data_IF_254687792131
#
_entry.id   IF_254687792131
#
_cell.length_a   1.000
_cell.length_b   1.000
_cell.length_c   1.000
_cell.angle_alpha   90.00
_cell.angle_beta   90.00
_cell.angle_gamma   90.00
#
_symmetry.space_group_name_H-M   'P 1'
#
loop_
_entity.id
_entity.type
_entity.pdbx_description
1 polymer ?
#
# COMPACT_ATOMS: atom_id res chain seq x y z
N UNK A 1 2.60 -15.99 0.50
CA UNK A 1 1.33 -15.72 0.67
C UNK A 1 0.50 -16.79 -0.73
N UNK A 2 -0.33 -17.80 0.18
CA UNK A 2 -1.54 -18.12 -0.88
C UNK A 2 -2.67 -18.06 -1.78
N UNK A 3 -2.97 -16.83 -0.87
CA UNK A 3 -4.13 -15.92 -1.22
C UNK A 3 -3.93 -15.41 -2.68
N UNK A 4 -4.78 -14.97 -3.55
CA UNK A 4 -5.01 -13.79 -5.15
C UNK A 4 -5.05 -12.70 -4.49
N UNK A 5 -5.90 -11.74 -3.37
CA UNK A 5 -5.37 -10.78 -3.17
C UNK A 5 -4.68 -10.44 -1.67
N UNK A 6 -3.98 -9.24 -2.11
CA UNK A 6 -2.71 -9.44 -0.63
C UNK A 6 -3.20 -7.66 -0.06
N UNK A 7 -3.25 -7.45 1.07
CA UNK A 7 -3.81 -6.11 1.86
C UNK A 7 -2.41 -6.36 2.50
N UNK A 8 -1.69 -5.03 2.40
CA UNK A 8 -0.65 -4.73 3.24
C UNK A 8 -1.24 -3.41 4.17
N UNK A 9 -0.49 -3.64 5.49
CA UNK A 9 -0.94 -3.02 6.54
C UNK A 9 0.29 -2.62 7.33
N UNK A 10 0.62 -2.13 8.21
CA UNK A 10 1.57 -1.65 9.07
C UNK A 10 0.86 -2.36 10.34
N UNK A 11 2.37 -2.45 11.56
CA UNK A 11 1.84 -3.50 12.28
C UNK A 11 1.33 -2.12 13.93
N UNK A 12 1.49 -1.12 13.71
CA UNK A 12 1.15 -0.03 14.65
C UNK A 12 -0.43 0.59 13.89
N UNK A 13 -1.41 -0.63 13.44
CA UNK A 13 -2.82 0.22 12.93
C UNK A 13 -3.56 -0.59 13.72
N UNK A 14 -4.69 0.21 13.96
CA UNK A 14 -5.91 -0.45 14.49
C UNK A 14 -6.83 -0.45 13.23
N UNK A 15 -7.37 -1.45 12.81
CA UNK A 15 -8.46 -1.88 11.81
C UNK A 15 -10.30 -1.90 12.37
N UNK A 16 -10.49 -0.72 11.43
CA UNK A 16 -12.32 -0.74 11.76
C UNK A 16 -12.84 -1.61 11.41
N UNK A 17 -13.79 -2.22 11.85
CA UNK A 17 -14.93 -3.93 11.79
C UNK A 17 -14.75 -3.98 10.55
N UNK A 18 -15.04 -3.30 9.03
CA UNK A 18 -15.71 -3.38 7.95
C UNK A 18 -14.40 -3.43 7.40
N UNK A 19 -12.85 -3.52 8.04
CA UNK A 19 -11.74 -2.78 7.22
C UNK A 19 -11.61 -3.85 6.08
N UNK A 20 -11.32 -5.21 6.27
CA UNK A 20 -11.42 -5.89 5.31
C UNK A 20 -12.98 -6.23 4.14
N UNK A 21 -13.76 -6.34 4.80
CA UNK A 21 -15.35 -5.98 4.13
C UNK A 21 -15.37 -5.07 2.99
N UNK A 22 -14.41 -4.01 3.14
CA UNK A 22 -14.05 -2.73 2.42
C UNK A 22 -13.06 -2.98 1.68
N UNK A 23 -11.87 -3.27 1.86
CA UNK A 23 -10.74 -3.91 0.76
C UNK A 23 -11.46 -4.55 -0.59
N UNK A 24 -12.23 -5.87 0.34
CA UNK A 24 -12.77 -6.92 -0.79
C UNK A 24 -14.07 -5.99 -1.62
N UNK A 25 -14.81 -5.03 -1.28
CA UNK A 25 -15.88 -4.36 -2.00
C UNK A 25 -14.80 -3.55 -2.96
N UNK A 26 -13.91 -3.14 -3.27
CA UNK A 26 -12.70 -2.64 -3.88
C UNK A 26 -11.91 -3.19 -4.51
N UNK A 27 -11.58 -4.39 -4.87
CA UNK A 27 -10.96 -5.43 -5.55
C UNK A 27 -11.66 -4.99 -6.61
N UNK A 28 -10.57 -4.73 -7.43
CA UNK A 28 -10.64 -5.11 -8.98
C UNK A 28 -9.42 -5.41 -9.67
N UNK A 29 -9.69 -5.86 -10.63
CA UNK A 29 -8.62 -6.79 -11.37
C UNK A 29 -8.05 -5.40 -12.33
N UNK A 30 -6.58 -5.17 -12.55
CA UNK A 30 -5.46 -4.35 -12.92
C UNK A 30 -5.67 -2.75 -12.41
N UNK A 31 -5.94 -3.61 -11.32
CA UNK A 31 -6.08 -1.89 -10.27
C UNK A 31 -5.06 -2.32 -9.18
N UNK A 32 -4.74 -1.78 -8.25
CA UNK A 32 -4.09 -1.76 -6.38
C UNK A 32 -4.63 -0.73 -5.70
N UNK A 33 -5.27 -1.04 -4.62
CA UNK A 33 -5.91 0.13 -4.00
C UNK A 33 -4.98 1.25 -3.01
N UNK A 34 -5.31 2.63 -2.61
CA UNK A 34 -4.29 2.81 -1.88
C UNK A 34 -5.58 3.48 -1.32
N UNK A 35 -5.70 3.34 -0.16
CA UNK A 35 -6.34 3.67 1.31
C UNK A 35 -5.35 4.80 2.11
N UNK A 36 -6.31 5.53 2.92
CA UNK A 36 -5.70 6.56 3.82
C UNK A 36 -5.80 6.00 5.44
N UNK A 37 -5.49 7.03 6.38
CA UNK A 37 -5.47 6.69 7.91
C UNK A 37 -5.96 8.04 8.29
N UNK A 38 -6.82 7.68 9.99
CA UNK A 38 -6.77 8.14 10.71
C UNK A 38 -5.61 8.70 11.47
N UNK A 39 -5.29 9.16 12.49
CA UNK A 39 -3.62 9.61 12.64
C UNK A 39 -4.56 9.66 14.12
N UNK A 40 -3.68 8.89 15.08
CA UNK A 40 -4.25 9.04 17.18
C UNK A 40 -3.40 9.71 17.47
N UNK A 41 -3.67 10.47 18.78
CA UNK A 41 -2.62 11.36 19.59
C UNK A 41 -2.03 10.26 20.53
N UNK A 42 -0.84 10.78 20.93
CA UNK A 42 -0.21 9.75 22.15
C UNK A 42 -1.20 9.46 23.17
N UNK A 43 -1.74 10.74 23.63
CA UNK A 43 -2.60 9.84 24.86
C UNK A 43 -3.88 8.83 24.46
N UNK A 44 -4.18 9.12 23.36
CA UNK A 44 -4.99 8.21 22.69
C UNK A 44 -4.42 6.42 22.76
N UNK A 45 -3.47 6.45 21.86
CA UNK A 45 -2.62 5.08 21.42
C UNK A 45 -2.40 5.17 23.28
N UNK A 46 -2.11 5.48 24.54
CA UNK A 46 -2.12 4.74 25.83
C UNK A 46 -3.40 4.46 26.51
N UNK A 47 -4.79 5.01 25.98
CA UNK A 47 -5.76 4.37 26.37
C UNK A 47 -6.48 3.06 25.60
N UNK A 48 -5.59 3.15 24.21
CA UNK A 48 -6.04 2.07 23.82
C UNK A 48 -5.31 0.81 24.09
N UNK A 49 -3.87 0.97 24.02
CA UNK A 49 -2.98 -0.41 24.66
C UNK A 49 -3.18 -0.47 25.91
N UNK A 50 -3.74 0.32 26.88
CA UNK A 50 -4.33 -0.18 28.41
C UNK A 50 -5.39 -1.33 28.04
N UNK A 51 -6.05 -0.70 26.91
CA UNK A 51 -7.71 -1.79 27.35
C UNK A 51 -8.69 -0.92 27.83
N UNK A 52 -8.65 0.93 27.86
CA UNK A 52 -9.29 1.11 28.49
C UNK A 52 -10.49 2.15 27.17
N UNK A 53 -9.71 1.87 25.98
CA UNK A 53 -10.69 1.95 24.71
C UNK A 53 -10.94 1.25 23.93
N UNK A 54 -11.81 0.50 23.44
CA UNK A 54 -11.55 -0.90 22.59
C UNK A 54 -12.15 -0.61 21.41
N UNK A 55 -12.69 0.95 21.23
CA UNK A 55 -13.27 0.96 19.84
C UNK A 55 -12.99 2.32 19.65
N UNK A 56 -12.99 2.73 18.21
CA UNK A 56 -12.26 4.33 17.82
C UNK A 56 -13.51 4.28 16.76
N UNK A 57 -13.55 6.23 16.31
CA UNK A 57 -14.00 6.38 15.30
C UNK A 57 -13.81 7.92 15.30
N UNK A 58 -14.05 8.26 14.39
CA UNK A 58 -13.49 9.71 13.38
C UNK A 58 -13.90 10.93 14.58
N UNK A 59 -15.26 10.58 15.11
CA UNK A 59 -15.24 11.56 16.13
C UNK A 59 -14.68 11.19 17.79
N UNK A 60 -13.58 10.06 17.97
CA UNK A 60 -13.24 9.76 19.36
C UNK A 60 -12.38 10.83 19.22
N UNK A 61 -12.18 11.70 20.52
CA UNK A 61 -10.90 12.35 20.83
C UNK A 61 -9.86 12.40 21.16
N UNK A 62 -8.97 12.76 20.32
CA UNK A 62 -7.73 12.50 20.17
C UNK A 62 -6.93 12.12 18.20
N UNK A 63 -8.45 11.55 17.63
CA UNK A 63 -7.95 11.43 16.56
C UNK A 63 -7.95 12.46 15.44
N UNK A 64 -7.00 12.54 14.42
CA UNK A 64 -6.29 13.87 13.77
C UNK A 64 -6.30 13.40 12.49
N UNK A 65 -6.75 13.95 11.12
CA UNK A 65 -6.86 13.82 10.04
C UNK A 65 -8.48 12.69 10.10
N UNK A 66 -9.50 13.35 11.13
CA UNK A 66 -10.72 12.53 11.21
C UNK A 66 -11.41 12.61 10.09
N UNK A 67 -11.33 13.08 9.01
CA UNK A 67 -12.25 13.05 7.83
C UNK A 67 -11.35 11.55 6.63
N UNK A 68 -10.15 10.97 6.99
CA UNK A 68 -9.44 9.63 6.99
C UNK A 68 -10.68 8.83 7.55
N UNK A 69 -11.29 9.05 8.98
CA UNK A 69 -11.29 7.56 9.48
C UNK A 69 -13.13 7.96 9.29
N UNK A 70 -13.94 8.02 8.70
CA UNK A 70 -15.10 8.32 8.48
C UNK A 70 -15.44 7.24 7.31
N UNK A 71 -16.04 6.74 7.44
CA UNK A 71 -16.93 5.53 6.91
C UNK A 71 -17.91 6.07 6.32
N UNK A 72 -18.22 6.36 4.91
CA UNK A 72 -19.35 6.59 4.41
C UNK A 72 -19.83 5.94 2.88
N UNK A 73 -20.04 4.54 2.19
CA UNK A 73 -19.63 3.81 1.60
C UNK A 73 -19.96 4.56 0.18
N UNK A 74 -21.31 5.32 0.23
CA UNK A 74 -22.01 6.29 -1.08
C UNK A 74 -20.70 7.23 -1.38
N UNK A 75 -20.23 7.93 -0.42
CA UNK A 75 -19.62 9.15 -0.60
C UNK A 75 -17.97 8.17 -1.49
N UNK A 76 -17.27 6.91 -0.74
CA UNK A 76 -16.66 6.44 -1.14
C UNK A 76 -16.38 5.93 -2.66
N UNK A 77 -17.54 5.54 -3.01
CA UNK A 77 -17.78 4.95 -4.64
C UNK A 77 -17.66 6.31 -5.31
N UNK A 78 -18.37 7.57 -5.18
CA UNK A 78 -18.37 9.23 -6.03
C UNK A 78 -16.93 8.92 -6.02
N UNK A 79 -16.29 9.54 -4.38
CA UNK A 79 -14.60 9.54 -4.94
C UNK A 79 -13.40 9.35 -5.30
N UNK A 80 -13.64 7.65 -5.51
CA UNK A 80 -13.21 6.73 -6.40
C UNK A 80 -13.31 7.42 -7.96
N UNK A 81 -13.93 7.54 -7.72
CA UNK A 81 -14.59 8.14 -9.67
C UNK A 81 -14.05 9.68 -10.34
N UNK A 82 -13.52 10.13 -8.90
CA UNK A 82 -13.55 12.03 -9.38
C UNK A 82 -11.97 11.98 -8.65
N UNK A 83 -11.27 11.39 -7.95
CA UNK A 83 -10.21 11.60 -6.73
C UNK A 83 -8.72 11.72 -7.73
N UNK A 84 -7.89 12.40 -7.74
CA UNK A 84 -6.62 12.78 -8.52
C UNK A 84 -6.26 11.56 -7.78
N UNK A 85 -5.10 10.74 -8.41
CA UNK A 85 -4.15 10.10 -8.13
C UNK A 85 -3.20 10.47 -6.97
N UNK A 86 -2.82 9.36 -6.07
CA UNK A 86 -2.52 10.08 -4.92
C UNK A 86 -0.87 8.98 -4.63
N UNK A 87 0.34 9.37 -4.33
CA UNK A 87 1.04 8.81 -3.75
C UNK A 87 0.87 7.51 -3.11
N UNK A 88 0.86 6.13 -3.21
CA UNK A 88 0.01 5.12 -1.89
C UNK A 88 1.15 4.97 -1.05
N UNK A 89 0.31 4.28 -0.24
CA UNK A 89 1.15 4.61 1.51
C UNK A 89 0.57 2.57 1.68
N UNK A 90 2.09 1.79 1.97
CA UNK A 90 2.14 0.39 2.22
C UNK A 90 0.97 0.25 3.45
N UNK A 91 1.11 1.25 4.23
CA UNK A 91 0.28 0.96 5.86
C UNK A 91 -1.23 1.16 5.40
N UNK A 92 -1.57 0.83 4.39
CA UNK A 92 -3.36 0.83 3.91
C UNK A 92 -3.07 0.47 1.81
N UNK A 93 -3.03 -0.58 2.09
CA UNK A 93 -2.66 -0.50 0.73
C UNK A 93 -3.04 -2.38 -0.05
N UNK A 94 -3.84 -2.49 -1.14
CA UNK A 94 -4.01 -3.64 -1.45
C UNK A 94 -4.08 -4.06 -3.24
N UNK A 95 -3.80 -5.40 -3.03
CA UNK A 95 -3.18 -5.66 -4.78
C UNK A 95 -3.25 -7.14 -4.97
N UNK A 96 -3.33 -7.45 -6.38
CA UNK A 96 -3.36 -8.61 -6.69
C UNK A 96 -2.15 -9.42 -6.40
N UNK A 97 -2.04 -10.76 -6.35
CA UNK A 97 -0.81 -11.15 -5.87
C UNK A 97 -0.14 -11.53 -7.47
N UNK A 98 -1.01 -11.86 -8.29
CA UNK A 98 -0.15 -11.87 -9.91
C UNK A 98 0.38 -10.29 -9.83
N UNK A 99 -0.50 -9.49 -9.51
CA UNK A 99 0.25 -7.67 -10.14
C UNK A 99 1.12 -7.57 -9.30
N UNK A 100 1.73 -7.97 -7.91
CA UNK A 100 3.12 -8.31 -7.45
C UNK A 100 4.03 -8.56 -7.74
N UNK A 101 3.87 -10.22 -8.66
CA UNK A 101 4.57 -10.88 -9.36
C UNK A 101 5.00 -10.11 -10.27
N UNK A 102 4.08 -9.65 -11.10
CA UNK A 102 4.81 -9.19 -12.15
C UNK A 102 5.54 -7.99 -12.24
N UNK A 103 5.44 -7.43 -11.08
CA UNK A 103 6.47 -6.14 -11.07
C UNK A 103 7.85 -6.62 -9.87
N UNK A 104 7.63 -7.93 -9.35
CA UNK A 104 8.76 -8.51 -8.80
C UNK A 104 8.60 -7.85 -7.58
N UNK A 105 7.47 -7.23 -6.69
CA UNK A 105 7.78 -7.11 -5.52
C UNK A 105 7.92 -5.75 -4.90
N UNK A 106 8.12 -5.34 -3.49
CA UNK A 106 9.07 -4.13 -3.22
C UNK A 106 10.57 -4.20 -3.94
N UNK A 107 11.12 -3.52 -4.30
CA UNK A 107 13.10 -3.39 -4.08
C UNK A 107 13.49 -3.11 -3.08
N UNK A 108 14.59 -4.36 -2.78
CA UNK A 108 14.89 -4.32 -1.07
C UNK A 108 16.02 -3.61 -1.20
N UNK A 109 16.56 -2.89 -2.18
CA UNK A 109 17.44 -1.84 -2.18
C UNK A 109 16.89 -0.37 -1.62
N UNK A 110 15.72 -0.26 -1.18
CA UNK A 110 14.97 0.70 -0.40
C UNK A 110 15.12 0.23 1.15
N UNK A 111 16.63 1.18 1.57
CA UNK A 111 16.45 0.59 2.98
C UNK A 111 16.28 2.08 3.75
N UNK A 112 15.99 1.53 5.04
CA UNK A 112 15.32 2.92 6.09
C UNK A 112 13.86 3.23 5.56
N UNK A 113 13.24 4.20 5.84
CA UNK A 113 12.38 5.07 5.39
C UNK A 113 12.02 5.89 4.12
N UNK A 114 10.86 5.44 3.32
CA UNK A 114 10.61 5.86 2.36
C UNK A 114 10.86 6.14 0.96
N UNK A 115 9.91 6.39 -0.45
CA UNK A 115 9.68 5.76 -1.45
C UNK A 115 9.63 4.74 -2.05
N UNK A 116 10.11 3.40 -0.50
CA UNK A 116 9.88 2.46 -1.26
C UNK A 116 8.34 1.88 -1.57
N UNK A 117 6.92 2.52 -0.92
CA UNK A 117 5.76 2.10 -1.80
C UNK A 117 5.32 3.01 -3.06
N UNK A 118 5.89 4.02 -3.15
CA UNK A 118 5.99 5.19 -3.92
C UNK A 118 6.76 4.60 -5.18
N UNK A 119 7.74 4.17 -5.60
CA UNK A 119 8.61 3.43 -6.33
C UNK A 119 8.05 1.99 -6.58
N UNK A 120 7.20 0.69 -5.53
CA UNK A 120 6.22 -0.10 -6.33
C UNK A 120 5.07 0.58 -6.64
N UNK A 121 4.31 1.19 -6.27
CA UNK A 121 3.19 1.88 -6.80
C UNK A 121 3.56 2.73 -8.66
N UNK A 122 4.65 3.36 -8.89
CA UNK A 122 4.97 3.80 -9.84
C UNK A 122 5.46 2.53 -10.80
N UNK A 123 5.55 1.33 -10.61
CA UNK A 123 5.99 0.36 -10.94
C UNK A 123 4.99 -0.29 -11.72
N UNK A 124 3.51 -0.51 -10.93
CA UNK A 124 2.28 -1.22 -10.97
C UNK A 124 1.86 -0.02 -12.11
N UNK A 125 1.97 0.66 -11.90
CA UNK A 125 1.51 1.90 -13.00
C UNK A 125 2.14 2.14 -14.28
N UNK A 126 3.10 1.56 -14.32
CA UNK A 126 4.23 1.35 -15.70
C UNK A 126 3.70 0.28 -16.27
N UNK A 127 3.46 -0.52 -15.25
CA UNK A 127 2.81 -1.95 -15.72
C UNK A 127 1.66 -2.51 -16.49
N UNK A 128 0.70 -1.35 -16.19
CA UNK A 128 -0.63 -0.61 -16.92
C UNK A 128 -1.85 -1.35 -15.74
N UNK A 129 -1.61 -1.03 -14.17
CA UNK A 129 -2.24 -1.68 -13.42
C UNK A 129 -2.58 -0.32 -12.38
N UNK A 130 -3.68 0.16 -12.59
CA UNK A 130 -4.30 1.74 -12.43
C UNK A 130 -4.73 1.66 -10.62
N UNK A 131 -4.36 2.83 -10.09
CA UNK A 131 -4.55 2.89 -8.72
C UNK A 131 -6.41 3.35 -8.44
N UNK A 132 -6.45 3.00 -7.79
CA UNK A 132 -7.91 3.30 -7.03
C UNK A 132 -7.90 3.32 -5.55
N UNK A 133 -8.38 4.78 -5.40
CA UNK A 133 -8.45 5.59 -4.22
C UNK A 133 -9.50 4.66 -3.12
N UNK A 134 -9.53 4.52 -2.05
CA UNK A 134 -9.83 4.36 -1.25
C UNK A 134 -10.34 5.47 -0.35
N UNK A 135 -10.98 5.79 -0.03
CA UNK A 135 -11.45 6.99 0.58
C UNK A 135 -13.13 6.75 1.22
N UNK A 136 -13.37 7.28 2.75
CA UNK A 136 -14.80 7.08 3.38
C UNK A 136 -15.09 5.29 3.36
N UNK A 137 -13.88 4.82 3.07
CA UNK A 137 -13.76 3.01 3.29
C UNK A 137 -12.96 2.46 3.87
N UNK A 138 -12.42 1.54 4.39
CA UNK A 138 -11.23 0.37 4.41
C UNK A 138 -10.26 1.63 5.73
N UNK A 139 -11.00 1.82 6.63
CA UNK A 139 -10.48 3.01 7.66
C UNK A 139 -9.56 2.41 8.69
N UNK A 140 -8.53 2.99 9.09
CA UNK A 140 -7.51 1.99 9.73
C UNK A 140 -7.26 3.69 10.97
N UNK A 141 -6.90 3.14 11.92
CA UNK A 141 -6.16 4.24 12.63
C UNK A 141 -4.35 3.55 13.28
N UNK A 142 -3.48 5.27 12.93
CA UNK A 142 -2.65 4.57 13.21
C UNK A 142 -2.06 5.32 15.01
N UNK A 143 -1.45 4.24 15.12
CA UNK A 143 -0.71 4.24 16.72
C UNK A 143 0.35 5.94 16.63
N UNK A 144 0.18 6.30 17.81
CA UNK A 144 1.51 7.33 17.80
C UNK A 144 2.67 6.78 18.44
N UNK A 145 4.08 6.79 17.50
CA UNK A 145 5.22 6.85 17.99
C UNK A 145 6.05 7.45 17.19
N UNK A 146 7.14 7.44 18.00
CA UNK A 146 8.39 8.33 17.45
C UNK A 146 8.32 8.18 15.94
N UNK A 147 9.03 9.09 15.22
CA UNK A 147 9.14 9.10 13.87
C UNK A 147 10.19 8.50 13.30
N UNK A 148 10.29 7.52 12.38
CA UNK A 148 11.17 6.91 11.81
C UNK A 148 12.55 7.82 11.36
N UNK A 149 13.97 7.30 11.41
CA UNK A 149 15.12 8.09 11.14
C UNK A 149 14.58 8.44 9.47
N UNK A 150 15.15 9.68 9.36
CA UNK A 150 15.05 10.10 7.40
C UNK A 150 16.54 10.14 7.20
N UNK A 151 17.30 9.63 7.69
CA UNK A 151 18.74 9.81 7.10
C UNK A 151 19.28 9.15 5.80
N UNK A 152 18.17 7.78 5.43
CA UNK A 152 18.26 6.99 4.25
C UNK A 152 17.55 7.60 3.16
N UNK A 153 16.31 8.64 3.82
CA UNK A 153 15.07 9.39 2.74
C UNK A 153 16.12 9.71 0.93
N UNK A 154 17.26 10.65 1.13
CA UNK A 154 18.08 11.28 0.03
C UNK A 154 18.39 10.02 -1.26
N UNK A 155 18.62 8.90 -0.77
CA UNK A 155 19.31 7.87 -1.65
C UNK A 155 18.11 6.96 -1.65
N UNK A 156 16.78 6.97 -1.72
CA UNK A 156 15.61 6.86 -1.75
C UNK A 156 15.29 7.30 -3.00
N UNK A 157 15.10 8.66 -2.77
CA UNK A 157 14.65 9.33 -3.60
C UNK A 157 15.16 9.24 -4.76
N UNK A 158 16.60 9.13 -4.20
CA UNK A 158 17.64 8.84 -5.86
C UNK A 158 17.32 7.70 -6.65
N UNK A 159 17.09 6.94 -5.81
CA UNK A 159 16.71 5.54 -6.59
C UNK A 159 15.12 5.53 -7.24
N UNK A 160 14.19 6.30 -6.36
CA UNK A 160 12.81 6.24 -7.20
C UNK A 160 13.09 7.22 -7.92
N UNK A 161 14.07 8.15 -8.20
CA UNK A 161 13.90 9.16 -9.72
C UNK A 161 14.51 8.70 -10.69
N UNK A 162 15.65 7.58 -10.64
CA UNK A 162 15.79 6.76 -11.40
C UNK A 162 14.70 5.77 -11.98
N UNK A 163 13.75 5.19 -11.06
CA UNK A 163 12.82 4.34 -11.74
C UNK A 163 11.92 4.93 -12.50
N UNK A 164 11.51 6.52 -12.40
CA UNK A 164 10.97 7.14 -13.28
C UNK A 164 11.58 7.81 -14.69
N UNK A 165 12.52 7.75 -14.35
CA UNK A 165 13.52 7.92 -15.89
C UNK A 165 13.80 7.02 -16.74
N UNK A 166 13.80 5.46 -15.95
CA UNK A 166 13.90 4.58 -16.60
C UNK A 166 12.50 3.59 -17.44
N UNK A 167 11.44 4.61 -16.93
CA UNK A 167 9.85 3.88 -16.75
C UNK A 167 10.03 2.57 -16.34
N UNK A 168 10.83 2.47 -15.30
CA UNK A 168 10.77 0.79 -14.42
C UNK A 168 9.19 0.08 -14.55
N UNK A 169 8.89 -0.92 -14.32
CA UNK A 169 8.10 -2.26 -14.83
C UNK A 169 8.58 -3.88 -13.32
N UNK A 170 9.67 -3.67 -13.74
CA UNK A 170 10.63 -4.55 -12.78
C UNK A 170 11.16 -4.29 -11.55
N UNK A 171 11.33 -4.81 -10.18
CA UNK A 171 12.45 -4.59 -9.28
C UNK A 171 13.46 -5.40 -9.74
N UNK A 172 14.90 -5.04 -10.06
CA UNK A 172 16.01 -5.89 -9.60
C UNK A 172 16.50 -6.38 -8.99
N UNK A 173 16.01 -6.09 -7.93
CA UNK A 173 15.86 -7.06 -6.25
C UNK A 173 14.36 -7.10 -5.53
N UNK A 174 13.80 -8.40 -6.23
CA UNK A 174 12.60 -8.08 -5.63
C UNK A 174 12.32 -9.85 -5.28
N UNK A 175 10.90 -9.94 -4.97
CA UNK A 175 10.76 -11.26 -4.75
C UNK A 175 11.11 -12.90 -5.16
N UNK A 176 11.59 -12.45 -6.60
CA UNK A 176 12.79 -13.43 -6.91
C UNK A 176 13.92 -14.12 -6.44
N UNK A 177 14.30 -13.25 -5.80
CA UNK A 177 15.38 -13.50 -4.86
C UNK A 177 15.00 -14.74 -4.15
N UNK A 178 13.64 -14.74 -3.46
CA UNK A 178 13.35 -15.80 -2.13
C UNK A 178 12.54 -16.46 -2.52
N UNK A 179 12.52 -16.93 -4.35
CA UNK A 179 11.95 -17.71 -4.65
C UNK A 179 12.44 -18.95 -5.32
N UNK A 180 12.30 -20.27 -5.08
CA UNK A 180 12.92 -21.67 -5.28
C UNK A 180 13.11 -21.43 -6.91
N UNK A 181 14.16 -21.93 -7.95
CA UNK A 181 14.53 -21.86 -9.27
C UNK A 181 12.95 -22.57 -10.17
N UNK A 182 12.56 -23.11 -10.10
CA UNK A 182 11.17 -23.20 -10.09
C UNK A 182 10.28 -22.25 -10.65
N UNK A 183 10.27 -21.63 -9.48
CA UNK A 183 9.24 -20.10 -9.31
C UNK A 183 9.70 -18.90 -10.02
N UNK A 184 10.97 -18.98 -9.53
CA UNK A 184 11.49 -18.10 -10.86
C UNK A 184 11.18 -18.31 -12.19
N UNK A 185 11.72 -19.13 -12.68
CA UNK A 185 11.32 -19.63 -13.77
C UNK A 185 9.83 -19.38 -14.45
N UNK A 186 9.26 -19.63 -13.56
CA UNK A 186 7.87 -18.97 -13.83
C UNK A 186 7.58 -17.70 -13.76
N UNK A 187 7.54 -17.04 -12.85
CA UNK A 187 8.01 -15.67 -12.93
C UNK A 187 8.49 -14.66 -13.94
N UNK A 188 10.07 -15.40 -14.49
CA UNK A 188 10.34 -14.92 -15.74
C UNK A 188 9.75 -14.94 -17.23
N UNK A 189 9.17 -16.67 -17.13
CA UNK A 189 8.14 -16.98 -18.03
C UNK A 189 6.86 -16.12 -17.84
N UNK A 190 5.86 -15.80 -17.12
CA UNK A 190 4.84 -14.79 -17.12
C UNK A 190 5.47 -13.47 -17.08
N UNK A 191 6.05 -12.78 -16.80
CA UNK A 191 6.23 -11.35 -16.68
C UNK A 191 7.59 -10.93 -17.14
N UNK A 192 8.49 -11.72 -17.42
CA UNK A 192 9.38 -10.77 -17.55
C UNK A 192 9.46 -9.51 -18.85
N UNK A 193 9.74 -8.67 -18.27
CA UNK A 193 10.20 -7.51 -19.77
C UNK A 193 10.23 -8.24 -21.14
N UNK A 194 11.17 -9.43 -21.29
CA UNK A 194 11.63 -10.06 -22.39
C UNK A 194 10.24 -10.70 -23.20
N UNK A 195 9.44 -11.13 -22.49
CA UNK A 195 8.17 -12.18 -22.73
C UNK A 195 7.29 -10.86 -23.64
N UNK A 196 7.40 -10.05 -22.75
CA UNK A 196 6.45 -8.54 -23.89
C UNK A 196 6.62 -8.57 -24.76
N UNK A 197 8.02 -8.70 -25.60
CA UNK A 197 8.61 -8.46 -26.92
C UNK A 197 7.81 -9.39 -27.78
N UNK A 198 7.46 -10.34 -27.40
CA UNK A 198 7.31 -11.57 -28.05
C UNK A 198 5.69 -11.78 -28.40
N UNK A 199 4.83 -10.84 -28.59
CA UNK A 199 3.63 -10.43 -29.00
C UNK A 199 3.39 -9.80 -29.53
#
# INVERSE_FOLDING_TARGET
SRCDYLIQIDGDLILQRNFIQDHIAFAKEGHYVAGSRGIITEALTRKVLSGEITSLSALSRGVRNSNNALRIPIAAVLYRMLAPRRTPRSCNMALWRKDALRVNGYDETFEGWGYEDTELGLRLENSGIRQRLMKFSGIVFHLHHDKASREGCPANEQRYMKSIREHRTWSPAGIDRHLSPAGQAEIFAAFSPAAALGK
#
